data_IF_567939039799
#
_entry.id   IF_567939039799
#
_cell.length_a   1.000
_cell.length_b   1.000
_cell.length_c   1.000
_cell.angle_alpha   90.00
_cell.angle_beta   90.00
_cell.angle_gamma   90.00
#
_symmetry.space_group_name_H-M   'P 1'
#
loop_
_entity.id
_entity.type
_entity.pdbx_description
1 polymer ?
#
# COMPACT_ATOMS: atom_id res chain seq x y z
N UNK A 1 20.93 -14.17 4.17
CA UNK A 1 20.13 -12.33 4.67
C UNK A 1 21.60 -11.36 4.59
N UNK A 2 21.34 -10.65 4.00
CA UNK A 2 22.31 -9.64 4.06
C UNK A 2 21.41 -8.67 5.09
N UNK A 3 21.87 -8.34 6.34
CA UNK A 3 21.42 -7.27 7.08
C UNK A 3 21.50 -5.95 6.91
N UNK A 4 20.45 -5.74 6.69
CA UNK A 4 20.47 -3.66 5.84
C UNK A 4 20.86 -2.77 7.09
N UNK A 5 22.18 -2.37 6.64
CA UNK A 5 22.80 -1.28 7.35
C UNK A 5 21.56 -0.05 7.57
N UNK A 6 21.38 -0.02 8.48
CA UNK A 6 19.86 1.58 8.81
C UNK A 6 20.30 2.24 8.86
N UNK A 7 21.92 2.72 8.81
CA UNK A 7 22.84 3.87 8.86
C UNK A 7 22.90 4.78 8.12
N UNK A 8 22.36 4.41 6.81
CA UNK A 8 22.23 5.06 5.46
C UNK A 8 20.97 4.79 4.96
N UNK A 9 19.74 4.79 6.17
CA UNK A 9 18.52 5.21 5.49
C UNK A 9 17.68 6.15 6.14
N UNK A 10 17.19 7.00 5.74
CA UNK A 10 16.25 7.89 5.99
C UNK A 10 15.33 7.33 6.66
N UNK A 11 14.15 6.93 5.62
CA UNK A 11 12.70 6.46 6.13
C UNK A 11 12.41 4.60 5.86
N UNK A 12 12.05 4.43 7.34
CA UNK A 12 11.54 3.04 7.03
C UNK A 12 10.09 2.97 7.11
N UNK A 13 9.44 2.08 6.28
CA UNK A 13 8.61 2.11 5.89
C UNK A 13 7.51 0.91 6.21
N UNK A 14 6.53 0.62 7.55
CA UNK A 14 6.45 -0.60 7.85
C UNK A 14 4.77 -0.38 7.26
N UNK A 15 4.01 -1.42 6.15
CA UNK A 15 2.72 -1.94 5.97
C UNK A 15 2.34 -2.51 7.17
N UNK A 16 1.43 -1.86 7.66
CA UNK A 16 0.13 -2.49 8.45
C UNK A 16 -1.22 -3.07 7.70
N UNK A 17 -2.04 -4.48 8.41
CA UNK A 17 -2.78 -5.03 7.77
C UNK A 17 -3.82 -5.48 8.99
N UNK A 18 -4.90 -4.28 9.31
CA UNK A 18 -5.61 -4.40 10.29
C UNK A 18 -6.74 -3.73 9.67
N UNK A 19 -8.02 -5.20 10.31
CA UNK A 19 -9.48 -5.07 9.77
C UNK A 19 -9.74 -5.51 8.26
N UNK A 20 -8.81 -5.93 8.11
CA UNK A 20 -8.77 -5.86 6.28
C UNK A 20 -8.44 -4.44 5.38
N UNK A 21 -7.79 -3.72 6.06
CA UNK A 21 -7.34 -2.20 5.60
C UNK A 21 -5.89 -2.06 5.79
N UNK A 22 -5.53 -1.86 4.56
CA UNK A 22 -3.70 -1.51 4.21
C UNK A 22 -3.60 -0.01 4.76
N UNK A 23 -2.56 0.52 5.67
CA UNK A 23 -1.83 1.61 5.66
C UNK A 23 -0.72 1.79 6.28
N UNK A 24 0.09 2.62 5.66
CA UNK A 24 1.86 2.85 6.66
C UNK A 24 2.07 3.48 7.64
N UNK A 25 2.90 3.01 8.33
CA UNK A 25 3.99 3.74 9.09
C UNK A 25 4.98 3.95 9.40
N UNK A 26 5.24 5.26 8.86
CA UNK A 26 6.83 5.61 8.09
C UNK A 26 7.71 6.38 9.33
N UNK A 27 8.79 5.85 9.99
CA UNK A 27 9.79 6.31 10.69
C UNK A 27 10.51 7.12 10.31
N UNK A 28 10.94 8.35 10.00
CA UNK A 28 12.13 9.12 9.66
C UNK A 28 13.13 9.24 10.16
N UNK A 29 13.96 9.03 9.99
CA UNK A 29 15.41 8.48 10.92
C UNK A 29 15.83 9.88 10.82
N UNK A 30 16.15 10.75 9.73
CA UNK A 30 16.37 12.08 9.43
C UNK A 30 15.83 13.40 10.21
N UNK A 31 14.47 12.81 10.04
CA UNK A 31 14.08 14.13 10.87
C UNK A 31 13.46 13.96 11.90
N UNK A 32 13.03 12.64 12.60
CA UNK A 32 12.81 12.27 13.71
C UNK A 32 11.26 12.39 14.43
N UNK A 33 10.48 11.89 12.96
CA UNK A 33 8.75 12.13 13.07
C UNK A 33 8.53 11.02 12.55
N UNK A 34 7.46 10.53 12.90
CA UNK A 34 6.45 9.30 12.61
C UNK A 34 5.40 9.50 11.92
N UNK A 35 5.06 9.12 10.70
CA UNK A 35 4.04 9.65 9.92
C UNK A 35 2.97 8.68 9.56
N UNK A 36 1.95 8.61 10.09
CA UNK A 36 0.51 7.48 9.32
C UNK A 36 -0.04 8.05 7.99
N UNK A 37 0.34 7.25 7.25
CA UNK A 37 0.04 7.19 6.21
C UNK A 37 -1.24 6.40 5.82
N UNK A 38 -2.66 7.13 5.78
CA UNK A 38 -3.71 6.13 5.74
C UNK A 38 -4.74 7.26 4.27
N UNK A 39 -5.29 6.23 3.60
CA UNK A 39 -5.70 7.00 2.95
C UNK A 39 -7.28 7.35 3.31
N UNK A 40 -7.90 6.30 4.21
CA UNK A 40 -9.10 6.41 5.10
C UNK A 40 -9.59 7.80 6.00
N UNK A 41 -10.24 8.62 6.07
CA UNK A 41 -10.81 9.62 6.71
C UNK A 41 -11.14 9.22 8.16
N UNK A 42 -10.38 8.51 9.32
CA UNK A 42 -10.62 8.29 10.50
C UNK A 42 -11.27 9.33 11.43
N UNK A 43 -12.23 9.17 12.19
CA UNK A 43 -13.49 9.90 13.16
C UNK A 43 -12.41 9.65 14.82
N UNK A 44 -11.91 9.98 15.43
CA UNK A 44 -11.66 9.48 16.91
C UNK A 44 -10.11 9.59 16.93
N UNK A 45 -9.64 9.29 18.47
CA UNK A 45 -8.33 9.62 18.64
C UNK A 45 -7.40 7.96 17.84
N UNK A 46 -6.19 8.64 17.61
CA UNK A 46 -5.12 8.04 17.15
C UNK A 46 -4.88 6.50 17.53
N UNK A 47 -4.82 6.57 19.19
CA UNK A 47 -5.19 5.14 19.84
C UNK A 47 -5.95 3.93 19.49
N UNK A 48 -7.09 5.17 19.68
CA UNK A 48 -8.72 4.60 19.25
C UNK A 48 -8.88 3.61 17.93
N UNK A 49 -8.21 4.10 16.60
CA UNK A 49 -8.29 3.94 15.42
C UNK A 49 -6.53 3.26 14.67
N UNK A 50 -5.61 3.25 15.27
CA UNK A 50 -4.73 2.64 15.22
C UNK A 50 -3.73 1.59 16.36
N UNK A 51 -4.30 1.82 17.63
CA UNK A 51 -3.96 1.43 18.63
C UNK A 51 -2.77 1.26 19.19
N UNK A 52 -2.24 0.15 20.37
CA UNK A 52 -1.30 -0.14 20.67
C UNK A 52 -0.39 -0.87 19.92
N UNK A 53 -0.75 -0.85 18.87
CA UNK A 53 0.22 -1.75 18.12
C UNK A 53 1.15 -1.45 17.26
N UNK A 54 0.71 0.05 16.65
CA UNK A 54 1.90 1.48 16.78
C UNK A 54 2.69 1.79 17.68
N UNK A 55 2.66 1.78 19.13
CA UNK A 55 3.71 1.88 20.10
C UNK A 55 4.62 0.63 20.27
N UNK A 56 3.94 -0.93 20.29
CA UNK A 56 5.02 -1.71 20.10
C UNK A 56 6.22 -2.08 19.31
N UNK A 57 5.16 -1.52 17.90
CA UNK A 57 6.39 -1.03 16.97
C UNK A 57 7.36 -0.27 17.18
N UNK A 58 7.39 1.23 17.49
CA UNK A 58 7.85 2.18 17.94
C UNK A 58 9.01 1.58 19.14
N UNK A 59 8.53 0.56 20.02
CA UNK A 59 9.67 -0.13 21.06
C UNK A 59 10.35 -0.87 20.20
N UNK A 60 10.28 -1.43 19.35
CA UNK A 60 10.83 -2.66 18.72
C UNK A 60 12.07 -1.70 17.86
N UNK A 61 11.57 -0.73 16.53
CA UNK A 61 12.00 0.05 16.02
C UNK A 61 13.68 0.62 17.08
N UNK A 62 13.10 1.12 18.06
CA UNK A 62 13.99 2.42 18.28
C UNK A 62 14.89 0.93 19.14
N UNK A 63 14.45 -0.11 20.09
CA UNK A 63 15.79 -0.60 20.69
C UNK A 63 16.29 -1.36 19.53
N UNK A 64 15.80 -1.90 18.16
CA UNK A 64 16.92 -2.29 17.02
C UNK A 64 18.09 -1.02 16.71
N UNK A 65 17.55 -0.11 16.69
CA UNK A 65 18.26 1.33 16.74
C UNK A 65 19.30 1.44 17.79
N UNK A 66 19.51 1.48 18.87
CA UNK A 66 19.77 0.97 20.45
C UNK A 66 20.91 0.10 19.74
N UNK A 67 20.66 -1.13 19.33
CA UNK A 67 21.42 -2.50 19.20
C UNK A 67 22.51 -2.30 18.47
N UNK A 68 22.31 -1.53 17.26
CA UNK A 68 22.97 -1.29 16.13
C UNK A 68 23.96 0.20 16.37
N UNK A 69 23.69 1.04 17.55
CA UNK A 69 24.16 1.82 17.96
C UNK A 69 23.71 3.58 16.93
N UNK A 70 22.32 3.27 16.66
CA UNK A 70 22.18 4.55 15.63
C UNK A 70 21.99 5.92 16.56
N UNK A 71 22.38 6.73 16.11
CA UNK A 71 22.14 8.15 16.91
C UNK A 71 20.66 8.57 16.90
N UNK A 72 19.66 8.35 15.97
CA UNK A 72 18.47 8.30 15.91
C UNK A 72 17.31 7.47 17.19
N UNK A 73 18.14 6.66 17.74
CA UNK A 73 17.55 5.68 18.85
C UNK A 73 16.82 6.63 19.75
N UNK A 74 17.31 7.43 20.64
CA UNK A 74 16.85 8.19 21.35
C UNK A 74 16.44 8.78 21.08
N UNK A 75 16.64 9.97 20.06
CA UNK A 75 15.82 11.06 19.27
C UNK A 75 13.89 10.36 19.24
N UNK A 76 14.38 9.28 18.81
CA UNK A 76 12.91 8.80 18.06
C UNK A 76 11.77 7.95 19.49
N UNK A 77 12.50 7.76 20.16
CA UNK A 77 11.62 7.19 21.46
C UNK A 77 10.72 8.34 22.08
N UNK A 78 10.91 9.35 22.29
CA UNK A 78 9.15 10.73 22.99
C UNK A 78 8.69 10.72 21.89
N UNK A 79 9.08 10.32 20.71
CA UNK A 79 8.08 11.29 19.10
C UNK A 79 7.16 10.82 19.11
N UNK A 80 5.71 11.23 19.21
CA UNK A 80 4.48 10.50 19.12
C UNK A 80 4.40 10.55 17.49
N UNK A 81 3.15 9.45 17.06
CA UNK A 81 2.79 9.49 16.01
C UNK A 81 1.85 10.18 15.14
N UNK A 82 1.61 10.71 14.35
CA UNK A 82 0.81 11.94 13.37
C UNK A 82 0.33 10.75 12.42
N UNK A 83 -1.14 11.32 12.39
CA UNK A 83 -2.54 11.09 10.78
C UNK A 83 -2.00 11.96 10.11
N UNK A 84 -1.12 11.31 8.68
CA UNK A 84 -1.02 12.77 7.68
C UNK A 84 -2.39 13.38 7.19
N UNK A 85 -2.87 14.74 7.63
CA UNK A 85 -3.83 15.00 7.06
C UNK A 85 -3.16 15.42 5.26
N UNK A 86 -3.81 14.79 4.82
CA UNK A 86 -3.73 14.76 2.94
C UNK A 86 -5.50 15.07 2.27
N UNK A 87 -4.94 15.62 1.46
CA UNK A 87 -6.41 16.11 0.72
C UNK A 87 -7.34 15.26 -0.11
N UNK A 88 -6.72 13.88 -0.27
CA UNK A 88 -7.63 13.43 -1.39
C UNK A 88 -7.67 11.61 -0.30
N UNK A 89 -7.90 11.84 0.73
CA UNK A 89 -8.71 10.76 1.77
C UNK A 89 -10.16 10.24 1.43
N UNK A 90 -10.10 9.28 1.30
CA UNK A 90 -11.97 8.90 0.98
C UNK A 90 -12.67 8.80 2.76
N UNK A 91 -13.92 8.35 2.26
CA UNK A 91 -14.64 8.28 3.01
C UNK A 91 -15.50 6.69 2.93
N UNK A 92 -15.37 6.48 1.44
CA UNK A 92 -15.89 5.34 1.37
C UNK A 92 -15.70 4.38 0.24
N UNK A 93 -13.61 4.75 0.27
CA UNK A 93 -13.31 3.38 -0.44
C UNK A 93 -12.56 2.85 0.63
N UNK A 94 -13.37 1.43 0.63
CA UNK A 94 -12.56 0.52 1.70
C UNK A 94 -11.87 -0.52 1.18
N UNK A 95 -11.99 -0.87 -0.52
CA UNK A 95 -11.21 -1.09 -1.19
C UNK A 95 -10.02 -1.06 -1.86
N UNK A 96 -9.35 -0.11 -2.01
CA UNK A 96 -8.40 0.28 -2.65
C UNK A 96 -7.18 0.83 -1.77
N UNK A 97 -7.33 0.79 -0.51
CA UNK A 97 -6.02 0.61 0.18
C UNK A 97 -4.52 0.40 -0.37
N UNK A 98 -4.77 -0.48 -0.65
CA UNK A 98 -3.41 -1.11 -1.28
C UNK A 98 -2.87 -0.47 -2.25
N UNK A 99 -3.58 0.72 -3.22
CA UNK A 99 -3.13 1.17 -4.27
C UNK A 99 -2.75 2.63 -3.80
N UNK A 100 -3.49 2.89 -2.99
CA UNK A 100 -2.76 3.96 -1.75
C UNK A 100 -1.87 3.63 -1.28
N UNK A 101 -1.22 2.51 -0.75
CA UNK A 101 -0.07 2.37 0.17
C UNK A 101 0.89 2.48 -0.78
N UNK A 102 0.59 1.50 -2.18
CA UNK A 102 1.94 1.95 -2.97
C UNK A 102 2.29 2.73 -3.53
N UNK A 103 0.93 3.68 -4.46
CA UNK A 103 1.57 5.33 -4.55
C UNK A 103 2.22 6.15 -3.41
N UNK A 104 1.36 6.23 -1.95
CA UNK A 104 2.50 6.71 -0.81
C UNK A 104 3.74 6.30 -0.85
N UNK A 105 4.17 5.17 -1.03
CA UNK A 105 5.54 4.62 -1.43
C UNK A 105 6.50 5.16 -2.82
N UNK A 106 5.16 5.19 -3.34
CA UNK A 106 6.01 5.94 -4.80
C UNK A 106 6.26 8.05 -4.69
N UNK A 107 5.47 7.95 -3.60
CA UNK A 107 5.61 9.40 -4.14
C UNK A 107 6.07 10.10 -2.61
N UNK A 108 5.94 9.41 -1.31
CA UNK A 108 5.77 10.39 -0.05
C UNK A 108 7.33 10.42 0.33
N UNK A 109 7.99 11.42 0.23
CA UNK A 109 9.72 11.79 0.34
C UNK A 109 9.86 12.57 2.03
N UNK A 110 9.10 12.24 3.00
CA UNK A 110 9.25 12.66 4.03
C UNK A 110 9.09 14.15 4.69
N UNK A 111 8.36 14.63 4.10
CA UNK A 111 7.97 16.41 3.81
C UNK A 111 6.91 16.80 4.41
N UNK A 112 6.02 16.12 5.03
CA UNK A 112 4.87 15.81 5.62
C UNK A 112 4.07 16.36 4.74
N UNK A 113 2.22 16.68 4.68
CA UNK A 113 1.84 17.03 3.88
C UNK A 113 1.85 17.86 3.08
N UNK A 114 2.08 19.38 3.45
CA UNK A 114 2.33 20.08 2.96
C UNK A 114 3.09 20.05 2.07
N UNK A 115 2.71 20.37 0.58
CA UNK A 115 3.52 20.08 -0.49
C UNK A 115 3.76 18.49 -1.18
N UNK A 116 3.02 17.76 -0.57
CA UNK A 116 2.96 16.20 -1.20
C UNK A 116 1.94 15.93 -1.91
N UNK A 117 2.58 15.61 -2.91
CA UNK A 117 2.11 15.51 -4.52
C UNK A 117 1.39 13.81 -4.87
N UNK A 118 0.47 13.27 -4.67
CA UNK A 118 0.45 11.95 -5.27
C UNK A 118 -0.44 11.97 -6.67
N UNK A 119 -0.79 13.19 -6.92
CA UNK A 119 -1.82 13.00 -8.21
C UNK A 119 -3.42 12.82 -8.14
N UNK A 120 -3.64 12.42 -7.14
CA UNK A 120 -4.85 12.12 -6.63
C UNK A 120 -6.16 13.32 -6.52
N UNK A 121 -6.80 13.31 -6.72
CA UNK A 121 -8.26 14.22 -6.30
C UNK A 121 -8.64 13.87 -5.40
N UNK A 122 -9.51 14.84 -4.63
CA UNK A 122 -10.97 14.36 -3.58
C UNK A 122 -11.47 12.93 -3.69
N UNK A 123 -11.99 12.34 -3.38
CA UNK A 123 -13.03 11.34 -3.40
C UNK A 123 -14.06 11.78 -4.43
N UNK A 124 -14.07 11.78 -5.56
CA UNK A 124 -14.80 12.08 -6.50
C UNK A 124 -14.47 11.04 -7.64
N UNK A 125 -15.54 11.03 -8.67
CA UNK A 125 -15.56 9.99 -9.52
C UNK A 125 -14.07 10.23 -10.81
N UNK A 126 -13.36 11.10 -10.41
CA UNK A 126 -12.10 11.78 -11.17
C UNK A 126 -10.95 10.58 -10.41
N UNK A 127 -11.42 10.70 -9.14
CA UNK A 127 -10.27 10.00 -8.25
C UNK A 127 -10.53 7.92 -8.78
N UNK A 128 -11.36 7.97 -8.86
CA UNK A 128 -11.49 6.91 -9.14
C UNK A 128 -11.35 6.44 -10.23
N UNK A 129 -10.67 7.38 -11.43
CA UNK A 129 -10.63 6.62 -12.59
C UNK A 129 -8.69 6.96 -12.25
N UNK A 130 -8.54 7.73 -11.23
CA UNK A 130 -7.21 7.64 -11.26
C UNK A 130 -6.37 6.30 -10.41
N UNK A 131 -7.27 6.19 -9.45
CA UNK A 131 -7.58 4.38 -9.16
C UNK A 131 -7.40 3.13 -10.22
N UNK A 132 -7.97 3.31 -10.84
CA UNK A 132 -8.18 2.03 -11.71
C UNK A 132 -7.23 2.43 -13.14
N UNK A 133 -6.54 3.63 -13.17
CA UNK A 133 -5.84 3.59 -14.30
C UNK A 133 -4.19 3.32 -13.22
N UNK A 134 -4.07 3.23 -12.17
CA UNK A 134 -2.73 2.87 -11.33
C UNK A 134 -3.25 1.12 -10.80
N UNK A 135 -4.06 0.77 -10.77
CA UNK A 135 -4.48 -0.91 -10.81
C UNK A 135 -3.96 -1.20 -11.87
N UNK A 136 -4.25 -0.95 -13.43
CA UNK A 136 -3.64 -1.19 -14.36
C UNK A 136 -1.98 -1.16 -14.35
N UNK A 137 -1.54 -0.13 -14.14
CA UNK A 137 -0.27 0.49 -13.52
C UNK A 137 0.38 -1.02 -13.17
N UNK A 138 0.08 -0.97 -11.96
CA UNK A 138 0.86 -1.56 -10.43
C UNK A 138 0.60 -3.17 -11.19
N UNK A 139 -0.69 -3.47 -11.64
CA UNK A 139 -0.47 -5.32 -11.61
C UNK A 139 0.24 -5.46 -13.06
N UNK A 140 0.14 -4.85 -14.08
CA UNK A 140 0.89 -4.67 -15.58
C UNK A 140 2.46 -5.04 -14.70
N UNK A 141 2.85 -3.54 -14.00
CA UNK A 141 4.16 -3.97 -13.22
C UNK A 141 5.41 -5.30 -12.87
N UNK A 142 3.70 -5.81 -11.95
CA UNK A 142 3.74 -6.62 -11.14
C UNK A 142 4.06 -8.15 -11.76
N UNK A 143 3.44 -7.90 -12.80
CA UNK A 143 2.79 -9.55 -13.73
C UNK A 143 4.15 -9.59 -14.63
N UNK A 144 4.74 -8.43 -15.34
CA UNK A 144 5.54 -8.38 -16.01
C UNK A 144 7.08 -8.13 -15.18
N UNK A 145 7.11 -8.19 -13.90
CA UNK A 145 8.72 -8.06 -13.44
C UNK A 145 9.28 -9.18 -13.21
N UNK A 146 10.85 -9.60 -13.37
CA UNK A 146 11.29 -9.93 -13.48
C UNK A 146 11.10 -11.01 -12.19
N UNK A 147 11.49 -10.21 -11.17
CA UNK A 147 11.07 -10.89 -10.11
C UNK A 147 9.44 -11.95 -9.65
N UNK A 148 9.02 -11.70 -10.64
CA UNK A 148 7.65 -12.47 -10.31
C UNK A 148 7.67 -13.84 -10.90
N UNK A 149 8.29 -14.86 -10.08
CA UNK A 149 8.19 -16.32 -10.43
C UNK A 149 6.81 -16.96 -11.55
N UNK A 150 6.25 -16.56 -11.57
CA UNK A 150 4.93 -16.92 -12.39
C UNK A 150 4.92 -16.56 -14.33
N UNK A 151 6.12 -15.00 -14.04
CA UNK A 151 5.97 -14.46 -15.21
C UNK A 151 5.90 -14.80 -16.83
N UNK A 152 6.90 -16.81 -16.72
CA UNK A 152 6.48 -16.98 -17.81
C UNK A 152 5.05 -17.95 -18.19
N UNK A 153 4.75 -18.32 -16.72
CA UNK A 153 3.17 -18.68 -16.95
C UNK A 153 2.18 -17.42 -17.74
N UNK A 154 2.47 -16.33 -17.04
CA UNK A 154 1.43 -14.99 -17.54
C UNK A 154 1.87 -14.91 -19.20
N UNK A 155 3.08 -15.19 -19.62
CA UNK A 155 3.33 -14.98 -21.17
C UNK A 155 2.93 -15.66 -21.84
N UNK A 156 2.83 -17.47 -21.22
CA UNK A 156 1.92 -18.22 -22.06
C UNK A 156 0.58 -18.55 -22.21
N UNK A 157 0.15 -17.84 -21.14
CA UNK A 157 -1.25 -17.63 -21.15
C UNK A 157 -1.63 -16.59 -21.97
N UNK A 158 -1.09 -15.37 -22.12
CA UNK A 158 -1.36 -14.29 -22.96
C UNK A 158 -1.01 -15.00 -24.63
N UNK A 159 0.17 -15.79 -24.91
CA UNK A 159 0.35 -16.25 -26.24
C UNK A 159 -0.99 -16.90 -26.64
N UNK A 160 -0.86 -17.88 -25.08
CA UNK A 160 -2.51 -18.62 -25.92
C UNK A 160 -3.73 -17.90 -26.32
N UNK A 161 -4.33 -16.63 -25.16
CA UNK A 161 -5.29 -15.92 -25.68
C UNK A 161 -5.47 -15.54 -27.05
N UNK A 162 -4.23 -14.89 -27.34
CA UNK A 162 -4.15 -14.01 -29.04
C UNK A 162 -4.18 -15.12 -30.04
N UNK A 163 -3.61 -16.49 -29.73
CA UNK A 163 -3.91 -17.36 -30.58
C UNK A 163 -5.30 -18.06 -31.43
N UNK A 164 -6.27 -17.59 -29.89
CA UNK A 164 -7.77 -17.95 -30.28
C UNK A 164 -8.29 -16.88 -30.77
N UNK A 165 -9.27 -17.42 -31.74
CA UNK A 165 -10.37 -16.63 -32.56
C UNK A 165 -10.80 -15.34 -32.05
N UNK A 166 -11.32 -14.43 -32.88
CA UNK A 166 -12.04 -12.92 -32.26
C UNK A 166 -13.23 -13.56 -31.48
N UNK A 167 -13.90 -14.50 -31.20
CA UNK A 167 -15.10 -15.31 -31.06
C UNK A 167 -15.06 -15.50 -29.42
N UNK A 168 -14.01 -16.57 -29.69
CA UNK A 168 -13.57 -17.47 -28.57
C UNK A 168 -12.80 -16.33 -27.23
N UNK A 169 -11.94 -15.33 -27.63
CA UNK A 169 -11.44 -14.07 -27.01
C UNK A 169 -12.60 -12.93 -26.53
N UNK A 170 -13.83 -13.17 -26.90
CA UNK A 170 -14.96 -11.97 -26.62
C UNK A 170 -15.62 -13.05 -25.70
N UNK A 171 -16.04 -14.31 -25.73
CA UNK A 171 -16.27 -15.52 -24.86
C UNK A 171 -15.77 -15.22 -23.87
N UNK A 172 -14.27 -15.55 -23.23
CA UNK A 172 -13.46 -15.10 -22.00
C UNK A 172 -13.19 -13.70 -21.84
N UNK A 173 -13.39 -12.61 -22.55
CA UNK A 173 -13.39 -11.16 -21.63
C UNK A 173 -15.08 -11.45 -20.82
N UNK A 174 -16.11 -11.68 -21.94
CA UNK A 174 -17.52 -11.70 -21.04
C UNK A 174 -17.17 -12.74 -19.89
N UNK A 175 -16.62 -13.80 -20.00
CA UNK A 175 -16.95 -14.37 -18.77
C UNK A 175 -16.26 -13.55 -17.33
N UNK A 176 -15.01 -13.06 -17.84
CA UNK A 176 -14.01 -12.29 -16.60
C UNK A 176 -14.84 -11.07 -16.48
N UNK A 177 -15.57 -10.23 -17.10
CA UNK A 177 -16.08 -9.50 -16.99
C UNK A 177 -17.23 -9.78 -15.61
N UNK A 178 -18.16 -10.50 -16.25
CA UNK A 178 -19.19 -11.36 -15.55
C UNK A 178 -18.72 -11.79 -14.17
N UNK A 179 -17.52 -12.41 -13.84
CA UNK A 179 -16.91 -13.02 -12.82
C UNK A 179 -16.63 -11.59 -12.26
N UNK A 180 -16.12 -10.65 -12.83
CA UNK A 180 -16.03 -9.37 -12.18
C UNK A 180 -17.26 -8.52 -11.44
N UNK A 181 -18.36 -9.04 -11.76
CA UNK A 181 -19.28 -7.97 -11.26
C UNK A 181 -19.81 -8.69 -10.35
N UNK A 182 -19.93 -10.51 -10.16
CA UNK A 182 -20.70 -11.21 -9.03
C UNK A 182 -20.01 -11.03 -8.40
N UNK A 183 -17.62 -10.95 -8.31
CA UNK A 183 -17.17 -10.75 -6.91
C UNK A 183 -17.39 -8.75 -6.51
N UNK A 184 -17.69 -8.15 -6.86
CA UNK A 184 -18.04 -7.10 -6.31
C UNK A 184 -19.50 -6.69 -5.49
N UNK A 185 -20.84 -7.50 -6.17
CA UNK A 185 -21.52 -7.76 -5.70
C UNK A 185 -21.65 -8.60 -4.57
N UNK A 186 -20.81 -9.54 -3.85
CA UNK A 186 -20.21 -10.00 -2.74
C UNK A 186 -19.45 -9.69 -1.77
N UNK A 187 -18.79 -8.89 -2.06
CA UNK A 187 -18.03 -7.90 -1.41
C UNK A 187 -18.81 -6.62 -1.18
N UNK A 188 -19.87 -6.06 -1.76
CA UNK A 188 -21.21 -5.59 -1.13
C UNK A 188 -21.78 -6.06 -0.38
N UNK A 189 -21.66 -7.58 0.26
CA UNK A 189 -22.50 -8.32 1.19
C UNK A 189 -22.31 -8.61 2.25
N UNK A 190 -20.80 -8.40 2.66
CA UNK A 190 -20.07 -9.40 3.96
C UNK A 190 -18.85 -8.67 4.21
N UNK A 191 -18.61 -8.74 5.14
CA UNK A 191 -16.96 -7.92 5.86
C UNK A 191 -15.77 -8.57 4.91
N UNK A 192 -15.07 -7.98 4.37
CA UNK A 192 -13.98 -7.80 4.00
C UNK A 192 -13.03 -9.15 4.75
N UNK A 193 -12.97 -9.92 3.24
CA UNK A 193 -11.68 -11.23 3.18
C UNK A 193 -11.48 -11.35 1.74
N UNK A 194 -9.98 -10.61 1.66
CA UNK A 194 -9.35 -10.90 0.32
C UNK A 194 -8.08 -10.39 0.92
N UNK A 195 -7.08 -11.68 1.85
CA UNK A 195 -5.86 -11.86 2.35
C UNK A 195 -5.46 -11.70 0.77
N UNK A 196 -4.29 -10.87 0.71
CA UNK A 196 -2.72 -10.97 -0.21
C UNK A 196 -2.22 -11.82 0.23
N UNK A 197 -1.72 -13.22 -0.23
CA UNK A 197 -0.42 -13.59 -0.32
C UNK A 197 0.36 -12.81 -0.97
N UNK A 198 0.93 -11.70 -0.24
CA UNK A 198 2.22 -11.32 -1.32
C UNK A 198 3.00 -11.38 -0.38
N UNK A 199 3.75 -12.63 -0.36
CA UNK A 199 4.73 -12.80 0.14
C UNK A 199 6.45 -11.66 -0.96
N UNK A 200 6.04 -11.24 0.01
CA UNK A 200 7.98 -10.04 -0.22
C UNK A 200 8.13 -9.28 -1.47
N UNK A 201 7.49 -8.54 -1.83
CA UNK A 201 8.11 -7.78 -3.53
C UNK A 201 8.76 -6.34 -2.61
N UNK A 202 10.39 -6.58 -2.30
CA UNK A 202 11.30 -5.87 -2.34
C UNK A 202 10.87 -4.91 -3.84
N UNK A 203 10.41 -3.51 -3.65
CA UNK A 203 10.67 -3.02 -4.46
C UNK A 203 12.61 -2.21 -4.23
N UNK A 204 13.25 -2.40 -5.17
CA UNK A 204 14.69 -2.16 -5.20
C UNK A 204 14.41 -0.53 -6.12
#
# INVERSE_FOLDING_TARGET
MDIINLRNIDMLFFLFLRRCHYYFVVFNLKTHVIDILDNMERVGHIIDVYDFDIHIMREMVVQHLRNIGHPSADLMEPVEDRIMEIKWRTRNNYTDCGVFCMRHMETYMGGGSRGWYTGFTTEEPSQKKQIENLRIKYCTKILLSDQNICKKLVEEEVAQFYSLSPTAQLKKKTHADVTRKYRLNSERRHECWIVWRINTIAFS
#
